data_IF_462655156535
#
_entry.id   IF_462655156535
#
_cell.length_a   1.000
_cell.length_b   1.000
_cell.length_c   1.000
_cell.angle_alpha   90.00
_cell.angle_beta   90.00
_cell.angle_gamma   90.00
#
_symmetry.space_group_name_H-M   'P 1'
#
loop_
_entity.id
_entity.type
_entity.pdbx_description
1 polymer ?
#
# COMPACT_ATOMS: atom_id res chain seq x y z
N UNK A 1 -8.58 -9.12 -14.91
CA UNK A 1 -7.81 -9.53 -14.05
C UNK A 1 -8.22 -9.03 -12.51
N UNK A 2 -8.41 -9.66 -10.82
CA UNK A 2 -8.58 -9.37 -10.02
C UNK A 2 -7.16 -8.56 -9.65
N UNK A 3 -8.28 -7.32 -8.81
CA UNK A 3 -7.22 -6.19 -8.44
C UNK A 3 -6.38 -7.11 -7.44
N UNK A 4 -6.94 -7.95 -6.90
CA UNK A 4 -5.86 -8.83 -5.95
C UNK A 4 -4.60 -9.61 -6.60
N UNK A 5 -4.97 -10.02 -7.41
CA UNK A 5 -3.95 -10.67 -8.20
C UNK A 5 -2.91 -10.15 -8.94
N UNK A 6 -2.90 -8.86 -9.27
CA UNK A 6 -1.69 -8.01 -9.76
C UNK A 6 -0.93 -7.63 -8.35
N UNK A 7 -2.04 -6.84 -7.56
CA UNK A 7 -1.01 -6.79 -6.19
C UNK A 7 -0.59 -7.75 -5.78
N UNK A 8 -0.72 -8.96 -5.18
CA UNK A 8 0.05 -10.02 -4.75
C UNK A 8 1.49 -10.30 -5.86
N UNK A 9 1.08 -10.39 -7.06
CA UNK A 9 2.55 -10.61 -8.50
C UNK A 9 3.37 -9.22 -8.29
N UNK A 10 2.67 -8.00 -7.78
CA UNK A 10 3.80 -6.69 -7.18
C UNK A 10 4.52 -6.88 -6.59
N UNK A 11 3.67 -7.35 -5.01
CA UNK A 11 4.78 -7.83 -4.18
C UNK A 11 5.37 -9.23 -3.83
N UNK A 12 4.80 -10.01 -4.51
CA UNK A 12 5.97 -11.32 -5.57
C UNK A 12 7.69 -10.83 -5.43
N UNK A 13 6.92 -9.92 -6.88
CA UNK A 13 8.54 -9.31 -7.99
C UNK A 13 9.14 -8.34 -7.01
N UNK A 14 8.74 -7.92 -5.69
CA UNK A 14 9.46 -6.88 -4.95
C UNK A 14 10.24 -7.39 -4.14
N UNK A 15 9.46 -8.61 -3.25
CA UNK A 15 9.87 -9.28 -1.84
C UNK A 15 10.44 -10.51 -2.26
N UNK A 16 11.07 -11.32 -3.90
CA UNK A 16 11.51 -11.66 -3.95
C UNK A 16 13.55 -10.78 -4.57
N UNK A 17 13.40 -9.98 -4.49
CA UNK A 17 14.76 -9.66 -4.77
C UNK A 17 15.08 -9.20 -3.55
N UNK A 18 15.24 -10.02 -2.18
CA UNK A 18 15.40 -9.95 -0.88
C UNK A 18 15.82 -10.84 -0.11
N UNK A 19 16.56 -11.34 0.45
CA UNK A 19 16.61 -12.63 1.51
C UNK A 19 15.30 -12.94 2.29
N UNK A 20 15.31 -13.88 3.14
CA UNK A 20 14.19 -14.28 3.70
C UNK A 20 14.14 -13.50 4.89
N UNK A 21 14.94 -12.77 5.70
CA UNK A 21 15.50 -12.50 6.77
C UNK A 21 14.72 -10.51 6.57
N UNK A 22 15.47 -10.38 4.95
CA UNK A 22 14.78 -8.85 4.68
C UNK A 22 13.66 -8.80 4.27
N UNK A 23 12.87 -9.88 3.49
CA UNK A 23 11.91 -10.47 3.45
C UNK A 23 10.83 -9.74 4.34
N UNK A 24 11.13 -10.24 5.58
CA UNK A 24 10.22 -10.28 6.42
C UNK A 24 10.71 -9.04 7.48
N UNK A 25 11.62 -8.20 7.46
CA UNK A 25 11.78 -7.24 7.70
C UNK A 25 11.04 -5.96 6.98
N UNK A 26 11.09 -5.85 6.11
CA UNK A 26 10.61 -4.93 4.94
C UNK A 26 9.22 -5.24 5.01
N UNK A 27 8.62 -6.05 5.61
CA UNK A 27 7.33 -6.86 4.91
C UNK A 27 6.22 -6.17 6.61
N UNK A 28 7.10 -5.80 7.60
CA UNK A 28 6.73 -5.73 9.21
C UNK A 28 6.35 -4.35 9.05
N UNK A 29 7.93 -3.24 8.62
CA UNK A 29 7.91 -2.47 7.76
C UNK A 29 7.02 -1.60 7.20
N UNK A 30 6.53 -1.96 6.30
CA UNK A 30 5.24 -2.17 5.13
C UNK A 30 4.11 -1.64 5.78
N UNK A 31 3.81 -2.97 6.76
CA UNK A 31 2.46 -2.72 7.16
C UNK A 31 2.69 -1.76 8.23
N UNK A 32 3.32 -1.59 9.06
CA UNK A 32 3.39 -0.70 10.03
C UNK A 32 3.17 1.08 9.20
N UNK A 33 3.29 1.36 8.27
CA UNK A 33 3.71 2.33 7.65
C UNK A 33 2.05 2.54 7.30
N UNK A 34 2.04 1.12 6.27
CA UNK A 34 -0.12 1.46 5.97
C UNK A 34 -0.51 1.87 7.03
N UNK A 35 -0.40 1.00 8.16
CA UNK A 35 -1.60 0.80 9.31
C UNK A 35 -1.59 2.36 10.36
N UNK A 36 0.26 3.25 10.13
CA UNK A 36 0.10 4.54 10.46
C UNK A 36 -1.31 5.58 9.78
N UNK A 37 -0.77 5.54 8.27
CA UNK A 37 -1.63 6.15 7.51
C UNK A 37 -2.69 5.55 7.55
N UNK A 38 -3.24 4.91 7.38
CA UNK A 38 -4.75 4.26 7.66
C UNK A 38 -5.47 4.88 9.10
N UNK A 39 -4.71 5.10 10.14
CA UNK A 39 -4.77 5.84 11.67
C UNK A 39 -4.88 7.28 11.22
N UNK A 40 -3.77 8.05 10.72
CA UNK A 40 -4.09 8.96 10.08
C UNK A 40 -5.17 9.49 9.57
N UNK A 41 -5.24 8.61 8.49
CA UNK A 41 -6.72 8.61 7.81
C UNK A 41 -8.00 9.00 8.29
N UNK A 42 -8.08 7.83 9.59
CA UNK A 42 -9.17 7.97 10.34
C UNK A 42 -9.18 9.03 11.19
N UNK A 43 -8.30 9.61 11.38
CA UNK A 43 -8.05 11.32 12.19
C UNK A 43 -8.37 12.22 12.01
N UNK A 44 -8.08 12.47 10.48
CA UNK A 44 -8.12 13.69 9.88
C UNK A 44 -9.86 14.16 9.21
N UNK A 45 -10.28 15.30 9.82
CA UNK A 45 -12.04 15.33 9.55
C UNK A 45 -12.36 16.18 8.80
N UNK A 46 -11.08 17.22 8.09
CA UNK A 46 -11.28 17.92 7.05
C UNK A 46 -9.77 17.48 6.04
N UNK A 47 -10.39 18.19 4.85
CA UNK A 47 -9.81 17.76 3.83
C UNK A 47 -8.37 18.10 3.14
N UNK A 48 -7.87 18.93 4.18
CA UNK A 48 -6.56 19.69 3.79
C UNK A 48 -5.61 18.50 4.15
N UNK A 49 -5.20 17.69 4.85
CA UNK A 49 -4.57 17.03 4.73
C UNK A 49 -4.55 15.57 4.40
N UNK A 50 -5.10 15.17 3.61
CA UNK A 50 -5.37 13.67 2.69
C UNK A 50 -4.33 13.66 1.53
N UNK A 51 -3.94 15.03 1.14
CA UNK A 51 -3.13 15.00 0.16
C UNK A 51 -1.40 14.89 0.45
N UNK A 52 -1.29 14.82 1.79
CA UNK A 52 0.08 14.40 2.46
C UNK A 52 0.05 12.90 2.30
N UNK A 53 -0.59 12.10 3.05
CA UNK A 53 -0.93 10.72 3.06
C UNK A 53 -1.15 10.32 1.47
N UNK A 54 -1.97 11.07 0.30
CA UNK A 54 -1.63 10.09 -1.16
C UNK A 54 -0.39 10.28 -1.29
N UNK A 55 0.42 11.32 -1.08
CA UNK A 55 1.90 11.47 -1.66
C UNK A 55 2.59 10.36 -0.91
N UNK A 56 2.63 9.99 0.50
CA UNK A 56 3.41 9.26 0.50
C UNK A 56 3.03 7.95 0.23
N UNK A 57 1.66 7.65 0.06
CA UNK A 57 0.99 6.75 -0.60
C UNK A 57 1.50 5.63 -1.98
N UNK A 58 1.64 7.07 -2.81
CA UNK A 58 2.06 7.53 -4.19
C UNK A 58 3.59 6.57 -4.26
N UNK A 59 4.28 7.01 -3.31
CA UNK A 59 5.53 6.98 -3.12
C UNK A 59 6.19 5.31 -2.94
N UNK A 60 5.00 4.55 -1.99
CA UNK A 60 5.36 3.17 -1.51
C UNK A 60 5.07 2.73 -2.75
N UNK A 61 3.33 2.72 -3.81
CA UNK A 61 2.83 2.17 -4.74
C UNK A 61 3.90 2.44 -5.82
N UNK A 62 4.94 3.15 -6.27
CA UNK A 62 6.08 3.81 -7.09
C UNK A 62 6.99 2.75 -6.70
N UNK A 63 7.46 2.65 -5.83
CA UNK A 63 8.92 1.79 -5.24
C UNK A 63 8.23 0.27 -5.32
N UNK A 64 6.90 -0.28 -5.13
CA UNK A 64 6.26 -1.77 -5.48
C UNK A 64 5.80 -2.28 -6.99
N UNK A 65 6.25 -0.63 -8.33
CA UNK A 65 5.59 -1.18 -8.97
C UNK A 65 4.12 -0.97 -9.41
N UNK A 66 3.44 -0.55 -8.28
CA UNK A 66 1.73 -0.39 -8.80
C UNK A 66 0.95 0.48 -9.41
N UNK A 67 1.78 0.17 -10.64
CA UNK A 67 0.87 1.34 -12.10
C UNK A 67 -0.28 1.16 -11.85
N UNK A 68 -1.30 0.31 -11.75
CA UNK A 68 -2.77 0.77 -11.75
C UNK A 68 -3.16 1.54 -10.75
N UNK A 69 -3.06 1.22 -9.25
CA UNK A 69 -2.98 2.26 -8.12
C UNK A 69 -2.62 3.24 -8.58
N UNK A 70 -1.81 3.99 -8.83
CA UNK A 70 -0.86 5.15 -9.03
C UNK A 70 -1.48 6.26 -10.47
N UNK A 71 -2.60 5.63 -11.06
CA UNK A 71 -3.15 5.57 -12.53
C UNK A 71 -4.20 7.28 -11.73
N UNK A 72 -4.66 6.68 -10.48
CA UNK A 72 -6.14 7.25 -10.09
C UNK A 72 -5.56 8.05 -8.83
N UNK A 73 -4.38 8.27 -8.86
CA UNK A 73 -4.29 8.94 -7.04
C UNK A 73 -4.44 10.20 -6.97
N UNK A 74 -4.11 10.89 -7.97
CA UNK A 74 -4.49 12.49 -8.04
C UNK A 74 -5.80 13.45 -7.85
N UNK A 75 -6.78 12.22 -8.33
CA UNK A 75 -7.87 12.43 -8.71
C UNK A 75 -9.23 11.63 -7.49
N UNK A 76 -8.41 10.91 -6.55
CA UNK A 76 -9.56 10.04 -6.25
C UNK A 76 -10.20 10.94 -4.98
N UNK A 77 -11.27 10.31 -4.70
CA UNK A 77 -11.72 10.76 -3.58
C UNK A 77 -11.12 10.39 -2.07
N UNK A 78 -11.75 10.75 -0.83
CA UNK A 78 -10.78 10.03 -0.01
C UNK A 78 -11.42 8.30 0.36
N UNK A 79 -12.57 8.03 0.46
CA UNK A 79 -13.00 6.64 0.17
C UNK A 79 -12.31 5.92 -0.31
N UNK A 80 -12.03 6.34 -1.61
CA UNK A 80 -11.31 5.30 -2.93
C UNK A 80 -9.61 5.46 -2.26
N UNK A 81 -9.04 6.15 -1.70
CA UNK A 81 -7.94 6.08 -1.44
C UNK A 81 -7.79 5.42 0.25
N UNK A 82 -8.81 5.44 1.20
CA UNK A 82 -9.19 4.41 1.96
C UNK A 82 -8.43 3.26 1.26
N UNK A 83 -10.28 2.78 0.67
CA UNK A 83 -9.86 1.45 -0.20
C UNK A 83 -8.36 0.87 -0.61
N UNK A 84 -8.03 2.47 -1.51
CA UNK A 84 -6.18 1.54 -2.26
C UNK A 84 -5.97 1.23 -0.84
N UNK A 85 -6.00 1.91 0.19
CA UNK A 85 -4.61 1.86 1.30
C UNK A 85 -5.17 0.30 2.18
N UNK A 86 -6.20 0.21 2.42
CA UNK A 86 -6.73 -0.88 3.07
C UNK A 86 -6.51 -1.88 2.34
N UNK A 87 -6.83 -1.88 1.10
CA UNK A 87 -6.41 -3.01 -0.09
C UNK A 87 -4.56 -4.06 0.22
N UNK A 88 -4.27 -2.37 -0.64
CA UNK A 88 -2.52 -2.55 -0.37
C UNK A 88 -2.44 -3.20 1.48
N UNK A 89 -2.17 -2.75 2.38
CA UNK A 89 -2.42 -3.20 3.39
C UNK A 89 -2.54 -4.98 4.00
N UNK A 90 -3.97 -5.23 3.28
CA UNK A 90 -4.12 -6.44 3.66
C UNK A 90 -3.77 -7.56 2.60
N UNK A 91 -3.25 -7.20 1.51
CA UNK A 91 -2.11 -7.97 0.67
C UNK A 91 -0.80 -8.47 1.68
N UNK A 92 -0.21 -7.12 1.73
CA UNK A 92 0.91 -6.85 2.20
C UNK A 92 1.41 -8.22 3.43
N UNK A 93 -0.37 -7.95 4.22
CA UNK A 93 -0.76 -8.92 4.98
C UNK A 93 -0.54 -10.58 5.25
N UNK A 94 -1.40 -10.64 3.48
CA UNK A 94 -1.66 -11.82 3.59
C UNK A 94 -0.62 -12.63 2.59
N UNK A 95 0.32 -11.62 1.91
CA UNK A 95 1.54 -12.18 0.96
C UNK A 95 2.50 -13.32 2.29
N UNK A 96 2.38 -12.93 4.02
CA UNK A 96 2.83 -13.85 4.72
C UNK A 96 2.06 -15.21 4.85
N UNK A 97 1.79 -15.33 4.00
CA UNK A 97 0.61 -16.88 4.93
C UNK A 97 0.67 -18.09 3.43
N UNK A 98 1.38 -17.09 2.18
CA UNK A 98 1.51 -17.93 1.19
C UNK A 98 2.62 -18.44 0.79
N UNK A 99 3.91 -18.36 1.63
CA UNK A 99 5.36 -18.56 1.63
C UNK A 99 5.88 -19.62 2.83
#
# INVERSE_FOLDING_TARGET
>A
MNANTELLKALSVFFEQYSQEQQSRLRLTLIAELQRMRLELEQYESSDNIEGLKHQFTGIARYLQLKDMLSVMDVCEREQFEYQLCSLLKAVMDYANEL
#
